data_IF_192933266614
#
_entry.id   IF_192933266614
#
_cell.length_a   1.000
_cell.length_b   1.000
_cell.length_c   1.000
_cell.angle_alpha   90.00
_cell.angle_beta   90.00
_cell.angle_gamma   90.00
#
_symmetry.space_group_name_H-M   'P 1'
#
loop_
_entity.id
_entity.type
_entity.pdbx_description
1 polymer ?
#
# COMPACT_ATOMS: atom_id res chain seq x y z
N UNK A 1 6.09 22.01 -7.49
CA UNK A 1 5.38 21.73 -6.29
C UNK A 1 5.65 23.46 -5.92
N UNK A 2 4.33 22.97 -4.83
CA UNK A 2 3.97 24.59 -4.78
C UNK A 2 4.47 24.36 -2.64
N UNK A 3 5.35 25.43 -2.52
CA UNK A 3 5.60 26.24 -1.29
C UNK A 3 4.61 25.65 -0.02
N UNK A 4 4.28 25.09 0.88
CA UNK A 4 3.65 25.02 1.98
C UNK A 4 2.89 23.62 1.68
N UNK A 5 3.20 23.00 0.85
CA UNK A 5 2.00 21.73 1.20
C UNK A 5 2.67 20.44 1.59
N UNK A 6 1.35 20.07 2.05
CA UNK A 6 2.12 18.39 2.55
C UNK A 6 2.81 17.81 1.70
N UNK A 7 2.56 17.42 0.16
CA UNK A 7 3.07 17.24 -0.92
C UNK A 7 4.45 16.86 -1.30
N UNK A 8 5.03 17.94 -0.24
CA UNK A 8 6.59 18.67 -0.89
C UNK A 8 7.27 17.65 0.00
N UNK A 9 6.70 16.65 0.70
CA UNK A 9 7.50 15.68 2.08
C UNK A 9 6.86 14.27 1.82
N UNK A 10 6.39 14.29 0.49
CA UNK A 10 6.56 12.61 0.01
C UNK A 10 6.68 12.71 -0.99
N UNK A 11 6.79 11.63 -1.76
CA UNK A 11 6.85 11.11 -3.47
C UNK A 11 5.90 10.04 -4.11
N UNK A 12 5.23 9.75 -3.23
CA UNK A 12 3.68 9.35 -3.80
C UNK A 12 2.92 9.15 -2.66
N UNK A 13 1.49 8.80 -2.74
CA UNK A 13 0.65 8.60 -2.15
C UNK A 13 -0.49 7.26 -2.37
N UNK A 14 -0.71 6.23 -1.69
CA UNK A 14 -1.34 4.68 -2.01
C UNK A 14 -2.27 5.35 -0.94
N UNK A 15 -3.79 4.86 -1.68
CA UNK A 15 -4.95 4.60 -1.42
C UNK A 15 -5.64 3.43 -1.42
N UNK A 16 -6.61 2.65 -0.49
CA UNK A 16 -7.18 1.74 -1.27
C UNK A 16 -8.70 1.96 0.16
N UNK A 17 -9.51 1.43 -1.11
CA UNK A 17 -10.82 0.82 -0.59
C UNK A 17 -11.39 -0.18 0.12
N UNK A 18 -11.29 -0.64 1.10
CA UNK A 18 -11.07 -1.69 2.19
C UNK A 18 -12.11 -2.68 1.47
N UNK A 19 -12.59 -3.84 1.58
CA UNK A 19 -13.19 -5.01 1.32
C UNK A 19 -13.87 -5.95 2.35
N UNK A 20 -14.85 -5.99 2.52
CA UNK A 20 -15.23 -7.06 3.49
C UNK A 20 -14.16 -8.07 4.39
N UNK A 21 -13.61 -8.97 2.91
CA UNK A 21 -12.46 -9.83 3.65
C UNK A 21 -11.55 -9.02 4.82
N UNK A 22 -11.27 -7.76 4.59
CA UNK A 22 -10.24 -7.00 5.47
C UNK A 22 -10.64 -6.17 6.45
N UNK A 23 -12.17 -6.33 6.43
CA UNK A 23 -12.75 -5.22 7.08
C UNK A 23 -13.57 -5.93 8.30
N UNK A 24 -14.21 -6.96 8.19
CA UNK A 24 -14.94 -8.16 9.01
C UNK A 24 -14.66 -9.01 8.97
N UNK A 25 -14.18 -9.33 10.50
CA UNK A 25 -13.55 -10.77 10.86
C UNK A 25 -13.89 -11.98 10.66
N UNK A 26 -15.61 -11.58 10.75
CA UNK A 26 -16.81 -13.25 10.32
C UNK A 26 -16.61 -13.63 8.68
N UNK A 27 -15.77 -12.58 7.87
CA UNK A 27 -15.38 -12.43 6.83
C UNK A 27 -14.28 -12.65 5.77
N UNK A 28 -13.35 -12.75 6.73
CA UNK A 28 -12.00 -11.80 6.78
C UNK A 28 -11.37 -13.80 6.54
N UNK A 29 -10.66 -14.11 5.19
CA UNK A 29 -9.99 -14.98 5.07
C UNK A 29 -8.17 -15.15 5.25
N UNK A 30 -8.21 -14.51 6.53
CA UNK A 30 -6.72 -14.31 7.06
C UNK A 30 -5.17 -13.96 6.63
N UNK A 31 -5.61 -14.30 5.02
CA UNK A 31 -4.34 -14.51 4.42
C UNK A 31 -4.45 -13.78 2.81
N UNK A 32 -5.91 -13.06 2.74
CA UNK A 32 -5.79 -11.92 1.85
C UNK A 32 -5.80 -10.73 2.23
N UNK A 33 -4.72 -10.17 2.08
CA UNK A 33 -4.45 -8.37 1.88
C UNK A 33 -4.47 -7.97 0.99
N UNK A 34 -5.34 -7.87 0.10
CA UNK A 34 -4.81 -7.15 -1.24
C UNK A 34 -4.76 -5.74 -1.03
N UNK A 35 -4.09 -4.96 -2.05
CA UNK A 35 -3.81 -3.33 -2.42
C UNK A 35 -2.43 -3.04 -2.05
N UNK A 36 -1.34 -4.04 -2.53
CA UNK A 36 -0.31 -3.56 -2.46
C UNK A 36 0.43 -2.95 -3.50
N UNK A 37 -0.75 -3.26 -4.90
CA UNK A 37 -0.06 -2.29 -6.29
C UNK A 37 0.32 -1.23 -5.93
N UNK A 38 -0.43 -0.51 -5.27
CA UNK A 38 -0.30 1.24 -5.48
C UNK A 38 1.01 1.17 -4.70
N UNK A 39 1.14 0.89 -3.52
CA UNK A 39 2.57 0.47 -2.92
C UNK A 39 3.61 -0.03 -3.48
N UNK A 40 3.71 -0.79 -4.47
CA UNK A 40 4.52 -1.01 -5.16
C UNK A 40 5.09 -0.19 -6.74
N UNK A 41 3.86 0.22 -7.18
CA UNK A 41 4.04 1.70 -7.74
C UNK A 41 5.17 2.71 -7.26
N UNK A 42 4.98 2.80 -5.89
CA UNK A 42 5.70 4.24 -5.30
C UNK A 42 6.95 3.55 -5.10
N UNK A 43 6.79 2.13 -4.49
CA UNK A 43 8.21 1.53 -3.81
C UNK A 43 9.50 1.08 -4.94
N UNK A 44 8.54 0.35 -5.82
CA UNK A 44 9.04 -0.45 -7.12
C UNK A 44 9.03 -1.46 -6.28
N UNK A 45 9.63 -2.81 -7.45
CA UNK A 45 10.00 -3.93 -6.99
C UNK A 45 11.25 -4.26 -6.70
N UNK A 46 11.33 -5.55 -5.42
CA UNK A 46 12.75 -5.63 -5.05
C UNK A 46 13.26 -6.69 -6.45
N UNK A 47 14.81 -6.09 -6.53
CA UNK A 47 15.46 -7.18 -6.99
C UNK A 47 15.49 -8.84 -7.17
N UNK A 48 15.61 -9.05 -6.03
CA UNK A 48 15.16 -10.77 -5.51
C UNK A 48 14.62 -10.72 -4.17
N UNK A 49 14.60 -12.17 -3.35
CA UNK A 49 14.35 -12.37 -2.02
C UNK A 49 15.77 -12.03 -1.41
N UNK A 50 16.00 -11.46 -0.82
CA UNK A 50 17.39 -11.35 0.39
C UNK A 50 16.87 -12.18 1.80
N UNK A 51 18.31 -12.96 1.82
CA UNK A 51 17.74 -13.22 2.76
C UNK A 51 18.28 -12.99 3.78
N UNK A 52 18.14 -13.21 5.22
CA UNK A 52 19.07 -12.48 6.40
C UNK A 52 19.51 -13.06 7.44
#
# INVERSE_FOLDING_TARGET
>A
MKRGYLSEYFEGVAAKRLSAVEADVIKSHQHEFNGVEGLREILGEPEGKVQY
#
